data_IF_259410379489
#
_entry.id   IF_259410379489
#
_cell.length_a   1.000
_cell.length_b   1.000
_cell.length_c   1.000
_cell.angle_alpha   90.00
_cell.angle_beta   90.00
_cell.angle_gamma   90.00
#
_symmetry.space_group_name_H-M   'P 1'
#
loop_
_entity.id
_entity.type
_entity.pdbx_description
1 polymer ?
#
# COMPACT_ATOMS: atom_id res chain seq x y z
N UNK A 1 26.13 4.34 -35.65
CA UNK A 1 26.10 2.67 -36.21
C UNK A 1 26.47 2.64 -34.49
N UNK A 2 26.65 0.95 -34.26
CA UNK A 2 26.77 0.41 -33.61
C UNK A 2 28.24 0.74 -32.22
N UNK A 3 29.22 0.52 -33.12
CA UNK A 3 30.75 1.55 -32.78
C UNK A 3 30.64 2.73 -31.79
N UNK A 4 29.66 3.80 -32.11
CA UNK A 4 29.42 4.79 -31.10
C UNK A 4 27.97 4.66 -30.22
N UNK A 5 27.92 3.56 -29.74
CA UNK A 5 27.24 3.08 -28.58
C UNK A 5 28.34 2.68 -27.60
N UNK A 6 29.01 1.68 -28.45
CA UNK A 6 29.64 0.70 -27.24
C UNK A 6 31.16 2.29 -26.76
N UNK A 7 31.71 2.82 -28.00
CA UNK A 7 32.37 3.86 -27.44
C UNK A 7 31.96 4.83 -26.24
N UNK A 8 30.73 4.71 -26.34
CA UNK A 8 29.62 5.49 -25.17
C UNK A 8 29.68 4.53 -24.17
N UNK A 9 29.72 3.40 -23.96
CA UNK A 9 29.10 2.50 -22.69
C UNK A 9 30.39 2.10 -22.14
N UNK A 10 31.77 2.62 -23.19
CA UNK A 10 33.28 2.22 -22.60
C UNK A 10 33.98 3.23 -21.80
N UNK A 11 33.45 4.38 -22.37
CA UNK A 11 33.35 5.81 -21.82
C UNK A 11 33.35 5.81 -20.07
N UNK A 12 34.38 6.37 -19.60
CA UNK A 12 34.86 6.48 -17.79
C UNK A 12 33.23 6.93 -17.52
N UNK A 13 33.14 8.04 -18.26
CA UNK A 13 32.09 8.87 -17.64
C UNK A 13 30.44 8.43 -17.44
N UNK A 14 30.22 7.99 -18.26
CA UNK A 14 29.17 6.71 -18.51
C UNK A 14 28.95 5.85 -17.14
N UNK A 15 30.07 4.99 -17.31
CA UNK A 15 30.83 3.92 -16.24
C UNK A 15 30.16 4.32 -14.78
N UNK A 16 31.26 5.50 -14.03
CA UNK A 16 30.87 6.19 -13.42
C UNK A 16 29.53 6.78 -13.20
N UNK A 17 29.11 7.14 -14.31
CA UNK A 17 27.19 7.04 -14.00
C UNK A 17 26.63 6.23 -13.35
N UNK A 18 26.61 5.36 -14.18
CA UNK A 18 25.51 3.94 -14.10
C UNK A 18 26.15 3.12 -12.81
N UNK A 19 27.06 3.08 -11.91
CA UNK A 19 27.53 2.82 -10.68
C UNK A 19 26.87 3.68 -9.47
N UNK A 20 26.67 5.29 -10.11
CA UNK A 20 26.30 5.63 -8.96
C UNK A 20 24.83 5.82 -9.10
N UNK A 21 24.44 5.35 -10.44
CA UNK A 21 22.44 4.86 -10.35
C UNK A 21 22.41 3.31 -9.88
N UNK A 22 23.09 2.77 -9.52
CA UNK A 22 23.47 1.17 -9.13
C UNK A 22 22.93 1.55 -7.89
N UNK A 23 24.43 2.17 -6.99
CA UNK A 23 24.26 2.99 -5.49
C UNK A 23 22.67 3.81 -5.46
N UNK A 24 22.25 4.09 -6.43
CA UNK A 24 21.06 5.75 -5.88
C UNK A 24 19.51 3.98 -6.00
N UNK A 25 19.99 3.23 -7.43
CA UNK A 25 18.73 1.88 -6.86
C UNK A 25 18.84 1.73 -5.82
N UNK A 26 19.76 0.99 -5.15
CA UNK A 26 19.94 0.11 -4.09
C UNK A 26 19.13 0.54 -2.73
N UNK A 27 19.14 2.15 -2.57
CA UNK A 27 18.73 3.31 -1.63
C UNK A 27 16.85 2.86 -1.53
N UNK A 28 16.42 2.12 -2.52
CA UNK A 28 14.81 2.49 -2.94
C UNK A 28 14.58 1.53 -2.01
N UNK A 29 13.96 1.81 -0.97
CA UNK A 29 13.09 1.14 0.19
C UNK A 29 11.85 0.70 -0.10
N UNK A 30 10.82 1.33 -0.97
CA UNK A 30 9.91 1.00 -1.11
C UNK A 30 9.41 1.30 -2.72
N UNK A 31 9.51 -0.07 -3.49
CA UNK A 31 9.18 -0.28 -4.77
C UNK A 31 8.14 0.06 -5.15
N UNK A 32 8.19 0.99 -6.36
CA UNK A 32 6.49 0.60 -6.80
C UNK A 32 6.20 -0.83 -7.85
N UNK A 33 4.86 -1.40 -7.31
CA UNK A 33 4.42 -2.24 -8.11
C UNK A 33 4.10 -2.57 -9.77
N UNK A 34 3.75 -1.16 -9.82
CA UNK A 34 3.14 -0.57 -10.86
C UNK A 34 3.63 -0.84 -12.41
N UNK A 35 4.86 -1.30 -12.67
CA UNK A 35 5.71 -1.48 -13.17
C UNK A 35 5.79 0.31 -14.19
N UNK A 36 5.53 0.55 -15.44
CA UNK A 36 5.64 1.91 -16.27
C UNK A 36 4.69 2.42 -16.49
N UNK A 37 3.94 1.89 -15.64
CA UNK A 37 2.19 2.31 -15.12
C UNK A 37 2.39 3.54 -14.54
N UNK A 38 1.74 4.58 -14.99
CA UNK A 38 1.93 5.82 -14.40
C UNK A 38 0.71 5.77 -13.24
N UNK A 39 0.99 6.59 -11.83
CA UNK A 39 -0.58 6.65 -10.68
C UNK A 39 -1.88 7.11 -11.22
N UNK A 40 -1.21 8.18 -12.36
CA UNK A 40 -2.82 8.69 -12.71
C UNK A 40 -3.89 7.82 -13.79
N UNK A 41 -2.72 7.25 -14.63
CA UNK A 41 -3.45 6.18 -15.39
C UNK A 41 -4.08 5.00 -14.23
N UNK A 42 -3.02 4.88 -12.92
CA UNK A 42 -4.06 3.82 -12.17
C UNK A 42 -5.31 4.11 -11.46
N UNK A 43 -5.03 5.54 -11.29
CA UNK A 43 -6.03 5.89 -10.34
C UNK A 43 -7.14 5.90 -11.69
N UNK A 44 -7.78 6.38 -13.03
CA UNK A 44 -8.72 6.21 -13.44
C UNK A 44 -9.18 4.83 -13.74
N UNK A 45 -7.97 4.14 -14.03
CA UNK A 45 -8.50 2.35 -14.09
C UNK A 45 -9.49 2.13 -12.63
N UNK A 46 -8.93 2.57 -11.39
CA UNK A 46 -9.58 1.93 -10.56
C UNK A 46 -10.79 2.63 -10.33
N UNK A 47 -11.17 3.87 -10.42
CA UNK A 47 -12.05 4.89 -10.92
C UNK A 47 -13.45 4.39 -11.49
N UNK A 48 -12.88 3.92 -12.92
CA UNK A 48 -13.71 3.29 -14.09
C UNK A 48 -14.39 1.80 -13.02
N UNK A 49 -13.20 1.18 -12.51
CA UNK A 49 -13.94 -0.15 -11.91
C UNK A 49 -14.81 -0.20 -10.86
N UNK A 50 -14.31 0.75 -9.67
CA UNK A 50 -15.58 1.38 -8.33
C UNK A 50 -16.55 2.20 -8.74
N UNK A 51 -16.64 2.71 -9.94
CA UNK A 51 -17.83 3.75 -10.18
C UNK A 51 -17.86 5.13 -9.33
N UNK A 52 -16.78 5.54 -8.74
CA UNK A 52 -16.49 6.28 -7.94
C UNK A 52 -15.38 6.77 -7.48
N UNK A 53 -15.35 7.94 -6.92
CA UNK A 53 -13.55 8.85 -7.31
C UNK A 53 -12.72 8.46 -6.01
N UNK A 54 -11.58 8.05 -6.59
CA UNK A 54 -10.67 7.04 -6.01
C UNK A 54 -9.70 8.07 -5.22
N UNK A 55 -9.40 8.38 -3.96
CA UNK A 55 -8.73 9.19 -2.97
C UNK A 55 -7.16 8.64 -3.51
N UNK A 56 -6.02 9.71 -3.40
CA UNK A 56 -4.60 9.50 -3.44
C UNK A 56 -3.96 8.28 -2.84
N UNK A 57 -4.69 8.39 -1.42
CA UNK A 57 -4.23 7.33 -0.58
C UNK A 57 -4.39 6.07 -0.63
N UNK A 58 -5.87 5.66 -1.33
CA UNK A 58 -6.23 4.37 -1.60
C UNK A 58 -5.42 4.22 -2.91
N UNK A 59 -5.09 4.73 -3.97
CA UNK A 59 -4.36 4.58 -5.08
C UNK A 59 -2.60 4.17 -4.83
N UNK A 60 -2.10 5.36 -3.55
CA UNK A 60 -0.33 4.99 -3.43
C UNK A 60 -0.58 3.45 -2.59
N UNK A 61 -1.60 3.16 -1.35
CA UNK A 61 -1.93 1.93 -1.33
C UNK A 61 -1.94 0.39 -2.46
N UNK A 62 -2.87 0.79 -3.38
CA UNK A 62 -2.66 -0.31 -4.47
C UNK A 62 -1.40 -0.38 -5.35
N UNK A 63 -1.01 1.16 -5.47
CA UNK A 63 0.46 0.51 -6.44
C UNK A 63 1.60 0.38 -5.52
N UNK A 64 1.60 0.15 -4.11
CA UNK A 64 2.58 -0.73 -3.51
C UNK A 64 1.95 -2.18 -2.82
N UNK A 65 1.31 -2.79 -3.10
CA UNK A 65 0.83 -4.03 -3.32
C UNK A 65 0.96 -5.10 -4.65
N UNK A 66 1.19 -6.34 -3.95
CA UNK A 66 1.04 -6.74 -5.39
C UNK A 66 -0.33 -7.50 -5.53
N UNK A 67 -0.01 -8.31 -6.41
CA UNK A 67 -1.50 -8.89 -7.49
C UNK A 67 -2.09 -10.29 -6.65
N UNK A 68 -1.24 -10.87 -5.32
CA UNK A 68 -2.19 -11.18 -4.00
C UNK A 68 -2.67 -10.39 -2.76
N UNK A 69 -2.59 -8.93 -2.79
CA UNK A 69 -2.70 -8.67 -1.92
C UNK A 69 -1.72 -8.30 -0.64
N UNK A 70 -0.55 -8.98 -1.07
CA UNK A 70 0.44 -8.74 -0.09
C UNK A 70 1.37 -7.57 -0.13
N UNK A 71 2.18 -7.17 0.64
CA UNK A 71 2.97 -5.81 0.91
C UNK A 71 4.69 -6.10 0.01
N UNK A 72 4.66 -5.02 -0.35
CA UNK A 72 6.25 -5.63 -0.84
C UNK A 72 7.08 -5.27 -0.18
N UNK A 73 6.81 -4.95 0.86
CA UNK A 73 7.70 -4.45 2.03
C UNK A 73 7.25 -4.32 2.85
N UNK A 74 7.44 -4.42 4.56
CA UNK A 74 7.28 -3.92 6.10
C UNK A 74 6.99 -2.26 6.04
N UNK A 75 8.42 -2.04 5.76
CA UNK A 75 8.05 -0.20 5.26
C UNK A 75 6.58 0.10 5.14
N UNK A 76 6.52 -0.36 3.85
CA UNK A 76 5.32 -0.16 2.43
C UNK A 76 3.90 -0.74 2.86
N UNK A 77 4.36 -1.73 4.46
CA UNK A 77 2.88 -1.58 5.04
C UNK A 77 2.59 -0.62 5.76
N UNK A 78 3.42 -0.44 6.85
CA UNK A 78 3.78 0.56 7.65
C UNK A 78 3.06 1.74 7.06
N UNK A 79 3.54 2.61 5.94
CA UNK A 79 2.96 3.67 5.73
C UNK A 79 1.51 4.04 4.85
N UNK A 80 1.50 2.20 4.23
CA UNK A 80 -0.01 2.10 4.22
C UNK A 80 -0.96 1.99 4.94
N UNK A 81 -1.01 1.85 6.20
CA UNK A 81 -1.68 1.77 7.38
C UNK A 81 -1.69 3.05 8.20
N UNK A 82 -0.87 3.51 7.67
CA UNK A 82 -1.13 5.21 8.50
C UNK A 82 -1.51 5.90 7.11
N UNK A 83 -1.49 5.71 5.91
CA UNK A 83 -2.29 6.49 5.09
C UNK A 83 -4.03 6.38 5.39
N UNK A 84 -3.85 4.89 5.42
CA UNK A 84 -5.39 4.12 5.77
C UNK A 84 -6.01 5.08 6.64
N UNK A 85 -5.27 4.99 8.13
CA UNK A 85 -5.66 5.88 9.73
C UNK A 85 -6.05 6.62 9.32
N UNK A 86 -4.98 8.18 8.31
CA UNK A 86 -5.49 9.30 7.89
C UNK A 86 -6.32 9.68 7.60
N UNK A 87 -6.90 8.59 6.19
CA UNK A 87 -7.86 8.97 5.78
C UNK A 87 -9.28 8.67 6.22
N UNK A 88 -8.84 7.57 7.16
CA UNK A 88 -10.42 7.38 8.07
C UNK A 88 -10.47 8.23 8.95
N UNK A 89 -9.59 8.64 9.95
CA UNK A 89 -9.77 10.02 10.50
C UNK A 89 -10.24 11.19 9.76
N UNK A 90 -9.65 11.71 8.81
CA UNK A 90 -10.20 12.90 8.00
C UNK A 90 -12.15 12.46 7.50
N UNK A 91 -12.21 11.33 6.96
CA UNK A 91 -13.33 10.89 6.97
C UNK A 91 -14.30 11.23 8.18
N UNK A 92 -14.22 10.48 9.33
CA UNK A 92 -15.06 10.35 10.28
C UNK A 92 -14.88 11.86 10.87
N UNK A 93 -13.68 12.79 11.30
CA UNK A 93 -14.05 14.25 11.29
C UNK A 93 -14.73 14.85 10.38
N UNK A 94 -15.05 14.39 9.12
CA UNK A 94 -16.01 15.13 8.70
C UNK A 94 -17.29 14.86 8.94
N UNK A 95 -17.70 13.42 9.08
CA UNK A 95 -18.74 12.98 9.38
C UNK A 95 -19.48 13.42 10.50
N UNK A 96 -18.64 13.91 11.67
CA UNK A 96 -19.02 14.45 12.89
C UNK A 96 -19.56 16.04 13.21
N UNK A 97 -18.17 16.79 12.24
CA UNK A 97 -18.50 18.13 12.05
C UNK A 97 -19.96 18.24 11.25
N UNK A 98 -20.41 17.33 10.54
CA UNK A 98 -22.08 17.50 10.14
C UNK A 98 -22.78 16.73 10.64
N UNK A 99 -23.06 16.15 11.73
CA UNK A 99 -23.93 16.31 12.75
C UNK A 99 -23.60 16.80 14.29
N UNK A 100 -22.95 17.86 14.19
CA UNK A 100 -22.74 18.39 15.04
C UNK A 100 -22.48 18.20 16.12
N UNK A 101 -21.55 16.59 16.71
CA UNK A 101 -20.43 16.35 17.72
C UNK A 101 -19.19 16.44 17.01
N UNK A 102 -18.80 16.71 18.67
CA UNK A 102 -17.52 17.50 18.74
C UNK A 102 -15.92 16.45 19.00
N UNK A 103 -16.59 15.33 18.90
CA UNK A 103 -15.69 14.04 19.35
C UNK A 103 -16.05 12.78 18.60
N UNK A 104 -15.05 11.90 18.61
CA UNK A 104 -15.66 10.44 17.98
C UNK A 104 -16.11 10.09 18.88
N UNK A 105 -17.28 9.40 19.26
CA UNK A 105 -17.79 8.45 20.37
C UNK A 105 -16.94 7.43 20.95
N UNK A 106 -16.18 6.99 22.12
CA UNK A 106 -15.98 6.12 22.19
C UNK A 106 -16.21 4.79 21.57
N UNK A 107 -17.48 4.20 21.06
CA UNK A 107 -18.11 3.48 20.78
C UNK A 107 -17.48 3.22 19.10
N UNK A 108 -16.92 4.15 18.37
CA UNK A 108 -16.37 4.09 17.48
C UNK A 108 -15.05 4.19 17.09
N UNK A 109 -14.06 4.05 18.08
CA UNK A 109 -12.97 4.33 17.85
C UNK A 109 -12.34 2.93 17.39
N UNK A 110 -12.81 1.82 17.23
CA UNK A 110 -12.28 1.06 16.53
C UNK A 110 -11.78 0.68 15.68
N UNK A 111 -13.44 1.47 14.81
CA UNK A 111 -13.05 1.57 13.16
C UNK A 111 -11.96 2.21 12.97
N UNK A 112 -11.48 3.64 13.76
CA UNK A 112 -9.98 4.41 13.63
C UNK A 112 -9.18 3.15 13.32
N UNK A 113 -9.05 2.17 14.08
CA UNK A 113 -7.67 1.34 14.06
C UNK A 113 -7.74 0.34 13.94
N UNK A 114 -8.39 -0.41 12.60
CA UNK A 114 -8.17 -1.85 12.29
C UNK A 114 -7.45 -2.23 12.64
N UNK A 115 -6.97 -2.76 13.74
CA UNK A 115 -5.85 -3.79 14.21
C UNK A 115 -5.94 -5.22 13.36
N UNK A 116 -4.79 -5.38 12.53
CA UNK A 116 -4.08 -6.37 12.23
C UNK A 116 -4.88 -7.59 12.30
N UNK A 117 -5.26 -8.18 11.74
CA UNK A 117 -6.08 -9.69 11.52
C UNK A 117 -5.85 -10.12 13.29
N UNK A 118 -6.73 -10.25 14.02
CA UNK A 118 -6.28 -11.05 15.17
C UNK A 118 -6.19 -12.31 14.21
N UNK A 119 -5.26 -13.38 14.88
CA UNK A 119 -5.84 -14.43 14.50
C UNK A 119 -6.74 -15.44 14.97
N UNK A 120 -7.82 -15.98 14.52
CA UNK A 120 -9.23 -16.89 14.80
C UNK A 120 -8.17 -17.66 15.98
N UNK A 121 -7.62 -17.61 16.91
CA UNK A 121 -7.67 -18.14 18.11
C UNK A 121 -8.94 -18.17 18.73
N UNK A 122 -9.84 -18.82 18.67
CA UNK A 122 -10.97 -19.37 19.66
C UNK A 122 -12.06 -19.96 19.00
N UNK A 123 -12.21 -20.64 17.91
CA UNK A 123 -13.48 -21.12 17.03
C UNK A 123 -12.66 -22.57 16.29
N UNK A 124 -12.12 -23.18 16.83
CA UNK A 124 -12.85 -24.95 16.31
C UNK A 124 -11.44 -25.61 17.10
N UNK A 125 -11.73 -25.98 18.38
CA UNK A 125 -11.75 -27.34 18.98
C UNK A 125 -12.61 -27.76 20.01
N UNK A 126 -13.43 -27.55 20.28
CA UNK A 126 -14.27 -28.36 21.30
C UNK A 126 -15.64 -29.13 20.67
N UNK A 127 -15.05 -30.18 20.34
CA UNK A 127 -15.65 -32.14 20.12
C UNK A 127 -14.56 -32.47 20.96
N UNK A 128 -14.88 -32.85 22.55
CA UNK A 128 -14.50 -33.97 22.85
C UNK A 128 -15.67 -35.27 22.46
N UNK A 129 -14.83 -36.10 22.58
CA UNK A 129 -15.63 -37.58 21.73
C UNK A 129 -16.85 -38.10 22.21
N UNK A 130 -17.54 -38.88 21.90
CA UNK A 130 -18.37 -39.51 22.58
C UNK A 130 -18.16 -41.02 21.20
N UNK A 131 -17.80 -41.80 21.82
CA UNK A 131 -17.84 -43.19 21.70
C UNK A 131 -19.16 -44.14 21.71
N UNK A 132 -19.96 -44.17 20.73
CA UNK A 132 -21.16 -44.79 20.78
C UNK A 132 -21.24 -45.90 19.91
N UNK A 133 -21.29 -47.32 19.80
CA UNK A 133 -20.85 -48.37 19.42
C UNK A 133 -20.21 -48.91 17.50
#
# INVERSE_FOLDING_TARGET
MWTTFVDYRLDPKTKAMSEKNHENRSKLKMPHTCGSKSMARKKHEMELASGKPVSRGVVFVATRKRKDGSYVNDNAKIVSLEANKSQTKSFMTFVLRNLGLESVPPEFADLINPQVHKPLDGLVSRTLGYLVF
#
